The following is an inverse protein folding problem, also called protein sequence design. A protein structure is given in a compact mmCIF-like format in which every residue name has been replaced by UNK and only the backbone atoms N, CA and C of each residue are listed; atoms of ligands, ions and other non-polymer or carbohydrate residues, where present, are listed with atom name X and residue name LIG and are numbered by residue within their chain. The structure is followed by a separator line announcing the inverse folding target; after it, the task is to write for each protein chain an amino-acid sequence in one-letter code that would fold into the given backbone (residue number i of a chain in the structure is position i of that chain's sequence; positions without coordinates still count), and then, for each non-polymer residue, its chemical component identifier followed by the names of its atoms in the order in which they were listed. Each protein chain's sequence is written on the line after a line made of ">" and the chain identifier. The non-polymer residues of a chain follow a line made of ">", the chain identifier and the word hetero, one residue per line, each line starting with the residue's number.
data_IF_129317952278
#
_entry.id   IF_129317952278
#
_cell.length_a   1.000
_cell.length_b   1.000
_cell.length_c   1.000
_cell.angle_alpha   90.00
_cell.angle_beta   90.00
_cell.angle_gamma   90.00
#
_symmetry.space_group_name_H-M   'P 1'
#
loop_
_entity.id
_entity.type
_entity.pdbx_description
1 polymer ?
#
# COMPACT_ATOMS: atom_id res chain seq x y z
N UNK A 1 7.68 -23.62 3.72
CA UNK A 1 6.62 -23.59 4.02
C UNK A 1 6.67 -23.35 5.91
N UNK A 2 6.00 -22.05 6.19
CA UNK A 2 6.17 -21.53 7.51
C UNK A 2 5.50 -22.84 8.25
N UNK A 3 5.48 -23.47 9.36
CA UNK A 3 4.46 -24.31 9.99
C UNK A 3 3.30 -23.93 10.55
N UNK A 4 3.19 -22.19 10.83
CA UNK A 4 2.18 -21.81 11.23
C UNK A 4 1.20 -21.15 9.97
N UNK A 5 1.85 -21.68 8.62
CA UNK A 5 1.09 -20.87 7.65
C UNK A 5 -0.57 -22.09 7.42
N UNK A 6 -1.69 -21.30 7.34
CA UNK A 6 -2.80 -22.09 7.18
C UNK A 6 -3.71 -20.82 6.66
N UNK A 7 -4.58 -21.84 5.82
CA UNK A 7 -5.20 -21.16 4.62
C UNK A 7 -4.90 -20.46 3.46
N UNK A 8 -3.50 -20.85 3.05
CA UNK A 8 -2.80 -19.73 2.33
C UNK A 8 -3.43 -20.65 1.07
N UNK A 9 -3.65 -19.25 -0.34
CA UNK A 9 -3.61 -20.27 -1.67
C UNK A 9 -1.70 -20.17 -2.38
N UNK A 10 -1.39 -20.72 -2.95
CA UNK A 10 -0.33 -20.72 -3.39
C UNK A 10 -0.21 -20.04 -4.48
N UNK A 11 0.01 -18.86 -5.54
CA UNK A 11 0.12 -18.35 -6.54
C UNK A 11 1.09 -19.01 -7.33
N UNK A 12 0.46 -19.65 -8.39
CA UNK A 12 1.01 -20.44 -9.87
C UNK A 12 1.15 -19.61 -10.70
N UNK A 13 0.34 -18.16 -11.04
CA UNK A 13 0.40 -17.92 -12.51
C UNK A 13 1.10 -16.17 -12.34
N UNK A 14 0.84 -15.42 -13.28
CA UNK A 14 0.99 -14.63 -13.26
C UNK A 14 -0.76 -13.54 -13.67
N UNK A 15 -0.30 -12.64 -11.89
CA UNK A 15 -1.50 -12.05 -12.28
C UNK A 15 -1.38 -10.56 -12.39
N UNK A 16 -2.50 -9.77 -13.47
CA UNK A 16 -3.12 -8.24 -13.39
C UNK A 16 -3.38 -7.88 -12.72
N UNK A 17 -2.93 -6.88 -12.07
CA UNK A 17 -3.13 -6.04 -11.45
C UNK A 17 -3.77 -4.73 -11.57
N UNK A 18 -4.75 -4.00 -12.06
CA UNK A 18 -5.70 -3.39 -12.46
C UNK A 18 -6.55 -2.11 -11.80
N UNK A 19 -6.08 -0.64 -11.99
CA UNK A 19 -7.26 -0.07 -12.02
C UNK A 19 -8.46 0.41 -12.65
N UNK A 20 -9.43 0.52 -11.85
CA UNK A 20 -10.78 0.14 -12.61
C UNK A 20 -11.69 1.78 -12.13
N UNK A 21 -12.04 2.30 -12.89
CA UNK A 21 -12.41 3.77 -12.15
C UNK A 21 -14.11 3.07 -12.78
N UNK A 22 -14.97 3.53 -11.76
CA UNK A 22 -16.54 3.30 -12.04
C UNK A 22 -17.44 4.85 -11.83
N UNK A 23 -17.95 5.43 -12.37
CA UNK A 23 -19.15 6.52 -12.56
C UNK A 23 -19.90 6.34 -11.34
N UNK A 24 -19.90 6.73 -10.48
CA UNK A 24 -20.65 7.36 -8.59
C UNK A 24 -22.02 6.98 -9.03
N UNK A 25 -22.60 7.88 -10.02
CA UNK A 25 -23.81 8.38 -9.97
C UNK A 25 -24.82 7.08 -10.79
N UNK A 26 -23.96 6.42 -12.01
CA UNK A 26 -24.22 5.41 -12.73
C UNK A 26 -23.68 3.50 -12.13
N UNK A 27 -22.77 3.66 -11.99
CA UNK A 27 -22.08 2.81 -11.98
C UNK A 27 -21.23 1.97 -13.34
N UNK A 28 -21.17 2.65 -14.13
CA UNK A 28 -20.29 2.31 -15.31
C UNK A 28 -19.23 2.62 -15.13
N UNK A 29 -18.08 1.64 -16.02
CA UNK A 29 -16.68 1.81 -15.86
C UNK A 29 -16.30 2.98 -16.61
N UNK A 30 -15.49 3.77 -16.34
CA UNK A 30 -14.97 4.75 -17.60
C UNK A 30 -14.03 4.53 -18.04
N UNK A 31 -13.25 3.55 -17.17
CA UNK A 31 -11.57 3.62 -17.64
C UNK A 31 -11.11 2.02 -16.99
N UNK A 32 -10.31 1.16 -17.06
CA UNK A 32 -9.41 0.38 -16.50
C UNK A 32 -8.63 0.46 -17.17
N UNK A 33 -7.29 -0.15 -16.02
CA UNK A 33 -5.40 0.51 -17.04
C UNK A 33 -4.78 -1.24 -16.33
N UNK A 34 -4.20 -1.80 -17.18
CA UNK A 34 -3.24 -2.71 -16.45
C UNK A 34 -1.89 -1.83 -15.59
N UNK A 35 -1.93 -2.14 -14.67
CA UNK A 35 -0.43 -1.11 -13.41
C UNK A 35 0.62 -2.08 -13.53
N UNK A 36 0.49 -3.19 -13.42
CA UNK A 36 1.79 -4.78 -13.39
C UNK A 36 1.04 -5.95 -13.99
N UNK A 37 1.80 -6.75 -14.55
CA UNK A 37 1.51 -7.98 -14.49
C UNK A 37 2.68 -8.59 -14.27
N UNK A 38 2.80 -9.72 -13.18
CA UNK A 38 3.86 -10.67 -12.75
C UNK A 38 3.51 -11.55 -11.86
N UNK A 39 4.33 -12.91 -11.80
CA UNK A 39 4.01 -13.44 -10.66
C UNK A 39 4.32 -12.95 -8.96
N UNK A 40 3.49 -12.88 -8.49
CA UNK A 40 3.33 -12.63 -6.76
C UNK A 40 4.37 -13.65 -6.29
N UNK A 41 5.21 -12.98 -5.69
CA UNK A 41 6.72 -13.59 -4.76
C UNK A 41 6.02 -14.41 -3.46
N UNK A 42 4.91 -14.34 -3.49
CA UNK A 42 4.29 -14.93 -2.14
C UNK A 42 2.82 -14.98 -2.64
N UNK A 43 2.12 -16.12 -1.91
CA UNK A 43 0.30 -16.02 -1.64
C UNK A 43 -0.03 -14.95 -1.00
N UNK A 44 -1.30 -15.59 -0.25
CA UNK A 44 -2.36 -14.72 0.17
C UNK A 44 -2.94 -15.22 1.18
N UNK A 45 -3.54 -15.49 1.99
CA UNK A 45 -4.84 -15.68 2.91
C UNK A 45 -5.84 -16.15 2.08
N UNK A 46 -6.41 -17.11 2.06
CA UNK A 46 -7.79 -17.71 1.36
C UNK A 46 -9.07 -16.97 1.14
N UNK A 47 -9.30 -15.57 1.98
CA UNK A 47 -10.10 -15.18 2.29
C UNK A 47 -9.43 -13.37 1.73
N UNK A 48 -8.22 -13.17 1.74
CA UNK A 48 -7.58 -11.92 0.74
C UNK A 48 -7.53 -11.84 -0.50
N UNK A 49 -7.48 -10.43 -0.44
CA UNK A 49 -7.06 -10.20 -2.18
C UNK A 49 -5.40 -9.77 -2.29
N UNK A 50 -4.76 -10.15 -3.28
CA UNK A 50 -3.61 -9.69 -3.36
C UNK A 50 -3.73 -8.38 -3.55
N UNK A 51 -4.56 -7.37 -3.71
CA UNK A 51 -4.88 -5.98 -3.86
C UNK A 51 -6.04 -5.59 -2.61
N UNK A 52 -5.39 -5.69 -1.73
CA UNK A 52 -6.19 -5.68 -0.24
C UNK A 52 -6.32 -3.92 0.16
N UNK A 53 -5.71 -3.38 -0.48
CA UNK A 53 -4.74 -2.00 -0.25
C UNK A 53 -5.88 -0.92 -0.82
N UNK A 54 -6.59 0.19 0.26
CA UNK A 54 -7.46 1.11 -1.08
C UNK A 54 -6.58 2.11 -1.57
N UNK A 55 -7.00 2.41 -1.66
CA UNK A 55 -6.86 3.54 -2.83
C UNK A 55 -6.96 5.33 -1.91
N UNK A 56 -5.92 5.86 -2.29
CA UNK A 56 -6.10 7.19 -1.53
C UNK A 56 -5.98 8.34 -2.51
N UNK A 57 -6.70 10.00 -2.59
CA UNK A 57 -6.75 10.55 -3.63
C UNK A 57 -6.94 12.27 -2.81
N UNK A 58 -6.08 12.75 -4.21
CA UNK A 58 -6.12 14.53 -3.56
C UNK A 58 -7.34 15.29 -4.18
N UNK A 59 -8.18 14.47 -4.61
CA UNK A 59 -9.05 15.04 -5.71
C UNK A 59 -8.68 15.22 -7.26
N UNK A 60 -7.13 15.03 -7.46
CA UNK A 60 -6.95 15.32 -9.11
C UNK A 60 -6.28 14.12 -9.33
N UNK A 61 -5.29 13.07 -8.37
CA UNK A 61 -4.68 12.02 -8.50
C UNK A 61 -5.23 10.84 -7.74
N UNK A 62 -4.93 9.97 -8.31
CA UNK A 62 -5.34 8.62 -6.86
C UNK A 62 -4.05 7.48 -7.07
N UNK A 63 -3.63 7.70 -5.75
CA UNK A 63 -2.23 7.06 -5.21
C UNK A 63 -2.79 5.49 -4.79
N UNK A 64 -2.15 4.30 -5.82
CA UNK A 64 -2.80 3.06 -5.62
C UNK A 64 -1.29 2.61 -4.71
N UNK A 65 -1.43 1.87 -3.43
CA UNK A 65 -0.05 1.00 -3.44
C UNK A 65 -0.95 -0.43 -3.21
N UNK A 66 0.11 -1.08 -3.96
CA UNK A 66 0.35 -2.69 -4.20
C UNK A 66 1.45 -3.54 -3.54
N UNK A 67 1.78 -2.90 -2.37
CA UNK A 67 2.66 -3.62 -1.80
C UNK A 67 4.25 -3.72 -2.45
N UNK A 68 4.07 -5.05 -2.47
CA UNK A 68 5.41 -5.34 -3.29
C UNK A 68 5.83 -4.41 -4.83
N UNK A 69 3.95 -4.74 -5.14
CA UNK A 69 4.16 -4.74 -6.42
C UNK A 69 3.84 -2.89 -6.84
N UNK A 70 4.01 -2.87 -6.19
CA UNK A 70 4.53 -0.97 -5.95
C UNK A 70 3.64 -0.09 -5.63
N UNK A 71 3.93 1.35 -5.67
CA UNK A 71 3.54 2.37 -5.45
C UNK A 71 3.06 3.00 -6.77
N UNK A 72 1.92 3.68 -7.33
CA UNK A 72 1.43 4.70 -8.06
C UNK A 72 0.40 5.88 -7.89
N UNK A 73 1.10 6.78 -8.32
CA UNK A 73 -0.06 7.57 -8.95
C UNK A 73 -0.53 7.72 -10.21
N UNK A 74 -1.96 7.67 -10.87
CA UNK A 74 -2.81 8.02 -11.58
C UNK A 74 -3.22 9.23 -11.64
N UNK A 75 -3.28 9.82 -12.76
CA UNK A 75 -4.37 11.20 -13.07
C UNK A 75 -5.84 10.19 -13.39
N UNK A 76 -7.25 11.05 -12.90
CA UNK A 76 -7.96 10.66 -13.00
C UNK A 76 -8.55 10.04 -14.38
N UNK A 77 -8.13 10.09 -15.47
CA UNK A 77 -7.95 9.66 -16.79
C UNK A 77 -7.60 8.41 -16.64
N UNK A 78 -6.90 7.65 -15.58
CA UNK A 78 -6.09 6.36 -15.42
C UNK A 78 -4.83 6.52 -15.93
N UNK A 79 -4.10 7.10 -16.14
CA UNK A 79 -2.24 7.39 -16.72
C UNK A 79 -1.86 7.16 -15.27
N UNK A 80 -0.50 6.36 -15.93
CA UNK A 80 0.46 6.73 -14.65
C UNK A 80 1.27 7.93 -14.61
N UNK A 81 1.58 8.79 -13.69
CA UNK A 81 1.78 9.77 -13.50
C UNK A 81 3.77 9.57 -13.25
N UNK A 82 3.14 8.64 -11.99
CA UNK A 82 4.36 8.36 -11.74
C UNK A 82 4.97 6.95 -11.09
N UNK A 83 5.15 5.56 -10.78
CA UNK A 83 5.79 4.52 -10.37
C UNK A 83 6.73 4.22 -8.94
N UNK A 84 6.46 3.96 -8.45
CA UNK A 84 7.72 3.45 -7.41
C UNK A 84 7.68 1.89 -6.90
N UNK A 85 8.81 1.29 -7.36
CA UNK A 85 9.00 0.26 -6.41
C UNK A 85 9.92 0.07 -4.92
N UNK A 86 9.29 -0.34 -4.06
CA UNK A 86 9.97 -0.21 -3.02
C UNK A 86 10.72 -1.38 -2.00
N UNK A 87 10.59 -2.72 -2.71
CA UNK A 87 11.15 -4.01 -2.56
C UNK A 87 9.65 -4.90 -2.15
N UNK A 88 10.07 -6.27 -1.95
CA UNK A 88 9.89 -7.42 -1.46
C UNK A 88 9.26 -7.55 -0.22
N UNK A 89 8.34 -7.37 0.49
CA UNK A 89 7.44 -7.71 1.36
C UNK A 89 7.60 -9.41 1.92
N UNK A 90 7.83 -10.16 2.87
CA UNK A 90 7.40 -11.08 3.28
C UNK A 90 6.77 -10.97 4.73
N UNK A 91 5.23 -11.54 4.19
CA UNK A 91 4.40 -11.31 5.41
C UNK A 91 4.12 -12.54 6.35
N UNK A 92 4.06 -12.68 7.54
CA UNK A 92 3.80 -13.66 8.18
C UNK A 92 2.71 -14.38 7.86
N UNK A 93 3.37 -15.49 7.95
CA UNK A 93 2.53 -16.98 7.51
C UNK A 93 2.05 -16.79 5.84
N UNK A 94 3.03 -15.47 5.08
CA UNK A 94 2.43 -15.62 3.76
C UNK A 94 0.75 -15.15 3.24
N UNK A 95 0.20 -14.59 4.75
CA UNK A 95 -1.28 -14.04 4.16
C UNK A 95 -1.24 -13.26 3.69
N UNK A 96 0.14 -12.52 2.78
CA UNK A 96 -0.07 -11.39 2.37
C UNK A 96 -0.80 -9.91 2.56
N UNK A 97 -0.26 -9.26 1.63
CA UNK A 97 0.03 -6.98 2.08
C UNK A 97 -1.41 -6.69 2.30
N UNK A 98 -1.42 -5.91 3.03
CA UNK A 98 -2.62 -4.84 2.93
C UNK A 98 -2.75 -4.07 3.60
N UNK A 99 -2.27 -2.98 4.20
CA UNK A 99 -1.33 -1.68 4.74
C UNK A 99 -1.78 -0.91 3.59
N UNK A 100 -3.02 0.16 3.93
CA UNK A 100 -3.53 1.30 3.11
C UNK A 100 -2.18 2.39 3.07
N UNK A 101 -2.13 3.26 1.91
CA UNK A 101 -1.23 4.50 2.33
C UNK A 101 -2.24 5.46 3.11
N UNK A 102 -1.60 6.54 3.46
CA UNK A 102 -2.43 7.57 3.80
C UNK A 102 -2.19 8.80 3.26
N UNK A 103 -2.83 10.09 3.01
CA UNK A 103 -2.71 11.21 2.18
C UNK A 103 -2.75 12.46 3.45
N UNK A 104 -1.87 13.61 3.24
CA UNK A 104 -1.72 14.77 4.07
C UNK A 104 -1.11 15.91 3.14
N UNK A 105 -2.09 16.63 2.66
CA UNK A 105 -1.81 17.64 1.66
C UNK A 105 -0.79 17.16 0.59
N UNK A 106 0.65 17.36 0.26
CA UNK A 106 1.53 17.03 -0.30
C UNK A 106 2.26 15.55 0.46
N UNK A 107 1.98 15.26 1.45
CA UNK A 107 2.60 14.19 1.70
C UNK A 107 2.14 12.43 1.86
N UNK A 108 2.45 11.56 1.04
CA UNK A 108 1.81 10.41 1.10
C UNK A 108 3.06 9.22 1.79
N UNK A 109 2.28 8.71 3.02
CA UNK A 109 2.90 8.06 3.81
C UNK A 109 2.30 6.27 3.44
N UNK A 110 3.44 5.41 3.12
CA UNK A 110 3.31 3.73 3.71
C UNK A 110 3.80 3.16 4.77
N UNK A 111 3.31 2.70 5.04
CA UNK A 111 3.47 1.65 6.10
C UNK A 111 4.38 0.64 5.43
N UNK A 112 5.25 -0.11 5.52
CA UNK A 112 6.58 -0.84 4.96
C UNK A 112 6.77 -2.36 6.07
N UNK A 113 5.82 -2.32 7.19
CA UNK A 113 5.90 -3.50 8.07
C UNK A 113 5.70 -4.85 7.42
N UNK A 114 6.88 -5.78 7.46
CA UNK A 114 7.30 -7.37 7.08
C UNK A 114 7.70 -7.87 7.80
N UNK A 115 8.33 -9.22 7.66
CA UNK A 115 9.06 -10.07 8.36
C UNK A 115 10.53 -9.63 8.31
N UNK A 116 11.17 -8.77 7.39
CA UNK A 116 12.35 -8.38 7.16
C UNK A 116 12.48 -6.62 7.71
N UNK A 117 13.06 -6.27 7.37
CA UNK A 117 13.49 -4.80 7.98
C UNK A 117 12.23 -3.77 7.63
N UNK A 118 11.60 -3.49 8.58
CA UNK A 118 10.65 -2.91 8.85
C UNK A 118 10.78 -1.38 8.54
N UNK A 119 9.78 -0.38 7.63
CA UNK A 119 10.00 1.21 7.61
C UNK A 119 8.63 1.50 7.22
N UNK A 120 8.35 2.77 7.51
CA UNK A 120 7.48 3.95 7.40
C UNK A 120 8.41 4.85 6.30
N UNK A 121 7.49 5.13 5.20
CA UNK A 121 8.45 6.20 4.01
C UNK A 121 7.19 6.97 3.76
N UNK A 122 7.66 8.38 3.71
CA UNK A 122 6.89 9.27 3.08
C UNK A 122 7.57 10.15 1.54
N UNK A 123 6.62 10.11 0.81
CA UNK A 123 6.88 10.34 -0.37
C UNK A 123 5.76 12.14 -0.73
N UNK A 124 6.97 13.09 -1.32
CA UNK A 124 5.64 13.85 -2.21
C UNK A 124 4.94 12.93 -3.52
N UNK A 125 3.78 13.61 -2.92
CA UNK A 125 2.75 12.63 -3.73
C UNK A 125 2.19 13.73 -5.39
N UNK A 126 3.02 14.57 -5.73
CA UNK A 126 3.02 15.32 -6.85
C UNK A 126 3.91 14.59 -7.63
N UNK A 127 5.51 14.12 -7.14
CA UNK A 127 6.80 14.06 -7.78
C UNK A 127 7.28 12.49 -7.49
N UNK A 128 6.44 11.91 -6.62
CA UNK A 128 7.12 11.07 -6.01
C UNK A 128 8.26 10.55 -5.49
N UNK A 129 9.19 11.79 -4.95
CA UNK A 129 10.45 11.96 -4.40
C UNK A 129 9.99 11.40 -3.09
N UNK A 130 11.26 10.73 -2.69
CA UNK A 130 10.87 10.14 -0.93
C UNK A 130 11.41 11.41 -0.39
N UNK A 131 10.58 11.99 0.92
CA UNK A 131 10.76 12.71 1.72
C UNK A 131 11.83 12.25 2.54
N UNK A 132 10.92 11.18 3.27
CA UNK A 132 12.09 10.83 4.30
C UNK A 132 11.57 9.28 4.54
N UNK A 133 12.38 8.70 5.40
CA UNK A 133 12.29 6.83 5.43
C UNK A 133 13.10 6.62 7.06
N UNK A 134 11.76 6.32 7.75
CA UNK A 134 12.27 5.52 9.15
C UNK A 134 12.22 4.37 9.61
N UNK A 135 13.34 3.27 10.27
CA UNK A 135 13.25 2.38 10.13
C UNK A 135 12.64 1.70 11.29
N UNK A 136 11.46 0.53 11.48
CA UNK A 136 10.52 0.56 12.33
C UNK A 136 11.47 -1.28 13.08
N UNK A 137 11.23 -1.31 14.32
CA UNK A 137 11.32 -2.26 15.49
C UNK A 137 10.13 -2.77 15.15
N UNK A 138 9.43 -3.00 13.88
CA UNK A 138 8.49 -4.07 14.19
C UNK A 138 8.13 -4.98 13.00
N UNK A 139 7.47 -6.49 12.98
CA UNK A 139 7.11 -7.37 12.02
C UNK A 139 5.96 -6.91 11.43
N UNK A 140 5.15 -8.15 10.45
CA UNK A 140 4.03 -7.64 9.93
C UNK A 140 3.43 -7.07 10.69
N UNK A 141 2.87 -6.28 10.26
CA UNK A 141 1.71 -5.55 10.43
C UNK A 141 0.70 -5.39 9.17
N UNK A 142 -0.77 -5.09 9.70
CA UNK A 142 -1.64 -4.91 8.57
C UNK A 142 -1.95 -3.22 8.96
N UNK A 143 -1.61 -2.55 9.68
CA UNK A 143 -2.54 -1.52 9.68
C UNK A 143 -1.91 -0.44 9.04
N UNK A 144 -2.81 0.21 8.54
CA UNK A 144 -2.92 1.21 8.02
C UNK A 144 -2.62 2.61 8.74
N UNK A 145 -1.62 3.68 7.81
CA UNK A 145 -1.16 5.24 9.00
C UNK A 145 -2.98 5.71 9.06
N UNK A 146 -2.61 6.70 10.13
CA UNK A 146 -3.91 7.69 10.16
C UNK A 146 -3.23 8.87 10.61
N UNK A 147 -3.75 10.13 9.83
CA UNK A 147 -3.88 11.28 10.13
C UNK A 147 -4.20 12.05 11.60
N UNK A 148 -3.71 12.59 12.31
CA UNK A 148 -4.20 13.17 13.55
C UNK A 148 -3.56 14.46 14.02
N UNK A 149 -4.47 15.58 14.14
CA UNK A 149 -4.15 16.37 13.92
C UNK A 149 -3.98 16.82 16.06
N UNK A 150 -2.62 17.25 16.83
CA UNK A 150 -2.79 17.07 17.50
C UNK A 150 -2.17 18.31 18.25
N UNK A 151 -2.62 19.55 19.35
CA UNK A 151 -1.79 20.27 19.94
C UNK A 151 -1.31 21.21 18.42
N UNK A 152 -1.98 21.13 17.49
CA UNK A 152 -1.79 22.43 16.47
C UNK A 152 -0.18 21.54 15.19
N UNK A 153 0.00 20.30 15.58
CA UNK A 153 0.81 19.66 14.74
C UNK A 153 -0.02 18.26 14.10
N UNK A 154 0.59 18.32 12.50
CA UNK A 154 -0.04 16.84 12.22
C UNK A 154 0.76 16.05 12.33
N UNK A 155 0.66 15.10 12.65
CA UNK A 155 1.03 13.72 13.29
C UNK A 155 0.58 12.56 12.15
N UNK A 156 1.36 12.07 11.89
CA UNK A 156 1.15 10.66 11.38
C UNK A 156 1.48 9.19 12.38
N UNK A 157 0.19 8.88 12.49
CA UNK A 157 0.01 7.66 13.73
C UNK A 157 -0.07 6.26 13.27
N UNK A 158 1.24 4.95 13.27
CA UNK A 158 0.64 3.77 12.72
C UNK A 158 1.38 2.83 14.11
N UNK A 159 0.29 2.15 13.83
CA UNK A 159 0.45 0.64 15.10
C UNK A 159 0.90 -0.32 14.42
N UNK A 160 1.91 -0.83 14.56
CA UNK A 160 2.81 -1.86 14.78
C UNK A 160 2.48 -2.92 15.50
N UNK A 161 2.91 -4.30 15.49
CA UNK A 161 2.57 -5.73 16.53
C UNK A 161 3.53 -5.15 17.50
N UNK A 162 4.34 -4.43 17.93
CA UNK A 162 5.06 -3.85 18.96
C UNK A 162 4.77 -2.57 19.94
N UNK A 163 4.48 -1.80 18.70
CA UNK A 163 4.21 -0.27 19.45
C UNK A 163 3.30 0.83 18.66
N UNK A 164 2.69 1.46 18.95
CA UNK A 164 2.04 2.57 18.81
C UNK A 164 2.86 3.97 18.21
N UNK A 165 3.31 4.42 17.10
CA UNK A 165 4.58 5.43 17.07
C UNK A 165 3.40 6.63 16.24
N UNK A 166 4.01 7.26 16.30
CA UNK A 166 3.56 9.15 15.80
C UNK A 166 4.98 9.32 15.13
N UNK A 167 4.40 10.00 14.15
CA UNK A 167 5.57 10.39 12.97
C UNK A 167 5.73 12.05 12.76
N UNK A 168 6.53 12.62 12.93
CA UNK A 168 5.69 14.27 12.91
C UNK A 168 6.62 15.08 11.77
#
# INVERSE_FOLDING_TARGET
>A
PDPGAHDNLPVTQAHRFLGIAYSRSTGRMLWQRTLVEELPHEGGHHTGSLASHSPVTDGKRVFAFLGSRGLYCLDLEGAVVWKKRLGKMATKHNHGEGASPVLHGRTLVVNWDHQGQSKAVAFDAATGMKKWEVQRDEVTSWSSPIVVEYEGRTVVVISGTKFLRGYD
#
